data_IF_803882366009
#
_entry.id   IF_803882366009
#
_cell.length_a   1.000
_cell.length_b   1.000
_cell.length_c   1.000
_cell.angle_alpha   90.00
_cell.angle_beta   90.00
_cell.angle_gamma   90.00
#
_symmetry.space_group_name_H-M   'P 1'
#
loop_
_entity.id
_entity.type
_entity.pdbx_description
1 polymer ?
#
# COMPACT_ATOMS: atom_id res chain seq x y z
N UNK A 1 10.88 17.52 9.24
CA UNK A 1 9.32 17.33 9.59
C UNK A 1 9.15 16.30 10.83
N UNK A 2 7.90 16.91 11.61
CA UNK A 2 7.88 16.07 12.86
C UNK A 2 6.41 15.12 11.57
N UNK A 3 6.33 13.82 12.72
CA UNK A 3 5.26 12.84 12.10
C UNK A 3 3.90 13.09 12.43
N UNK A 4 3.29 14.23 13.24
CA UNK A 4 2.49 14.82 13.33
C UNK A 4 1.86 16.03 12.00
N UNK A 5 3.18 16.43 11.65
CA UNK A 5 3.10 17.37 10.39
C UNK A 5 3.29 16.50 9.29
N UNK A 6 3.60 15.36 9.12
CA UNK A 6 3.50 14.62 7.99
C UNK A 6 1.76 13.84 7.47
N UNK A 7 1.31 13.73 8.86
CA UNK A 7 0.34 12.87 8.86
C UNK A 7 -0.95 13.84 8.53
N UNK A 8 -0.55 15.36 8.83
CA UNK A 8 -1.22 16.61 9.21
C UNK A 8 -1.84 16.91 6.91
N UNK A 9 0.06 16.80 6.50
CA UNK A 9 0.04 17.03 4.87
C UNK A 9 -0.56 15.97 4.22
N UNK A 10 -0.50 14.64 4.56
CA UNK A 10 -1.12 13.55 4.14
C UNK A 10 -2.29 14.09 3.91
N UNK A 11 -3.44 14.08 5.02
CA UNK A 11 -4.47 14.48 5.28
C UNK A 11 -5.04 15.69 4.30
N UNK A 12 -4.44 16.88 4.28
CA UNK A 12 -4.74 17.88 3.75
C UNK A 12 -4.63 17.66 2.15
N UNK A 13 -3.72 16.89 2.00
CA UNK A 13 -3.54 16.24 0.27
C UNK A 13 -4.18 15.12 -0.46
N UNK A 14 -4.83 14.77 0.49
CA UNK A 14 -5.84 13.71 0.71
C UNK A 14 -6.69 13.28 -0.62
N UNK A 15 -6.76 12.44 -1.82
CA UNK A 15 -7.63 11.95 -2.59
C UNK A 15 -8.87 12.27 -1.66
N UNK A 16 -10.01 12.81 -2.06
CA UNK A 16 -11.78 12.81 -1.55
C UNK A 16 -12.27 11.74 -2.23
N UNK A 17 -12.89 10.96 -2.13
CA UNK A 17 -13.81 9.43 -2.47
C UNK A 17 -15.10 9.67 -1.86
N UNK A 18 -15.99 9.93 -2.93
CA UNK A 18 -17.39 10.02 -2.22
C UNK A 18 -18.03 8.52 -1.82
N UNK A 19 -18.83 8.30 -0.89
CA UNK A 19 -19.44 6.91 -0.66
C UNK A 19 -20.92 7.22 -0.04
N UNK A 20 -21.50 6.03 0.08
CA UNK A 20 -22.78 6.15 0.40
C UNK A 20 -23.17 4.76 1.42
N UNK A 21 -24.67 4.59 2.02
CA UNK A 21 -24.83 3.30 2.56
C UNK A 21 -24.80 2.21 1.47
N UNK A 22 -24.83 2.39 0.30
CA UNK A 22 -24.85 1.06 -0.71
C UNK A 22 -23.41 0.94 -1.29
N UNK A 23 -22.56 1.31 -0.80
CA UNK A 23 -21.13 1.51 -1.22
C UNK A 23 -20.57 0.05 -0.85
N UNK A 24 -19.72 -0.40 -1.68
CA UNK A 24 -18.81 -1.88 -1.51
C UNK A 24 -17.78 -1.38 -1.99
N UNK A 25 -16.76 -1.66 -0.39
CA UNK A 25 -15.28 -0.89 -0.72
C UNK A 25 -14.35 -2.17 0.15
N UNK A 26 -13.41 -2.51 -0.48
CA UNK A 26 -12.23 -3.27 0.16
C UNK A 26 -10.92 -2.85 0.31
N UNK A 27 -10.39 -3.01 1.22
CA UNK A 27 -9.05 -2.54 1.97
C UNK A 27 -8.21 -3.34 1.89
N UNK A 28 -6.94 -3.50 1.21
CA UNK A 28 -5.95 -4.09 0.75
C UNK A 28 -4.55 -3.45 1.42
N UNK A 29 -3.69 -3.98 2.01
CA UNK A 29 -2.76 -3.30 2.67
C UNK A 29 -1.25 -3.91 2.59
N UNK A 30 0.06 -3.94 2.17
CA UNK A 30 0.62 -4.85 3.17
C UNK A 30 1.46 -6.01 2.10
N UNK A 31 0.96 -5.82 0.83
CA UNK A 31 0.90 -7.58 -0.04
C UNK A 31 2.65 -7.32 -0.71
N UNK A 32 3.27 -6.59 -0.54
CA UNK A 32 4.50 -6.90 -0.72
C UNK A 32 5.00 -7.51 -2.12
N UNK A 33 4.24 -7.54 -3.10
CA UNK A 33 4.12 -8.48 -4.41
C UNK A 33 5.52 -8.71 -5.18
N UNK A 34 6.20 -9.57 -4.70
CA UNK A 34 7.77 -9.56 -5.18
C UNK A 34 8.06 -10.08 -6.50
N UNK A 35 8.93 -10.90 -6.89
CA UNK A 35 9.39 -11.32 -8.30
C UNK A 35 9.07 -13.05 -8.11
N UNK A 36 8.40 -13.34 -6.97
CA UNK A 36 8.43 -14.91 -6.79
C UNK A 36 9.73 -16.02 -6.68
N UNK A 37 10.79 -14.74 -5.99
CA UNK A 37 12.34 -15.81 -5.56
C UNK A 37 11.24 -16.14 -4.22
N UNK A 38 12.63 -16.85 -3.39
CA UNK A 38 12.73 -16.85 -1.97
C UNK A 38 12.02 -16.27 -1.10
N UNK A 39 12.45 -14.87 -1.39
CA UNK A 39 12.39 -13.35 -0.72
C UNK A 39 11.11 -13.18 -0.78
N UNK A 40 10.10 -13.27 -1.62
CA UNK A 40 8.51 -13.19 -2.20
C UNK A 40 8.28 -13.42 -1.19
N UNK A 41 7.69 -12.77 0.18
CA UNK A 41 6.37 -13.47 1.17
C UNK A 41 5.29 -13.44 0.88
N UNK A 42 4.84 -12.85 -0.46
CA UNK A 42 3.55 -12.80 -1.02
C UNK A 42 3.17 -14.19 -2.07
N UNK A 43 4.08 -14.34 -2.57
CA UNK A 43 4.21 -15.65 -3.20
C UNK A 43 3.23 -17.17 -2.68
N UNK A 44 3.58 -16.97 -1.10
CA UNK A 44 2.50 -17.68 -0.78
C UNK A 44 1.13 -17.83 -0.61
N UNK A 45 0.79 -16.61 -0.89
CA UNK A 45 -0.56 -15.96 -0.58
C UNK A 45 -1.59 -15.82 -2.02
N UNK A 46 -0.35 -15.73 -2.56
CA UNK A 46 -1.06 -15.30 -3.81
C UNK A 46 -2.10 -15.81 -4.83
N UNK A 47 -2.49 -16.99 -4.88
CA UNK A 47 -3.74 -17.80 -4.54
C UNK A 47 -4.72 -17.24 -4.22
N UNK A 48 -5.07 -17.42 -2.60
CA UNK A 48 -6.19 -16.91 -1.58
C UNK A 48 -6.07 -15.01 -1.83
N UNK A 49 -5.25 -14.54 -2.51
CA UNK A 49 -5.91 -13.09 -2.51
C UNK A 49 -6.11 -12.87 -3.67
N UNK A 50 -5.40 -14.05 -5.20
CA UNK A 50 -6.34 -14.14 -6.49
C UNK A 50 -7.86 -13.53 -6.53
N UNK A 51 -8.11 -15.38 -5.56
CA UNK A 51 -9.55 -15.35 -5.36
C UNK A 51 -10.38 -14.22 -4.43
N UNK A 52 -9.47 -14.12 -3.62
CA UNK A 52 -10.55 -12.82 -2.97
C UNK A 52 -10.66 -11.55 -3.56
N UNK A 53 -10.15 -11.27 -4.37
CA UNK A 53 -10.10 -9.90 -5.26
C UNK A 53 -10.50 -10.25 -6.69
N UNK A 54 -10.89 -11.54 -7.09
CA UNK A 54 -11.62 -11.44 -8.22
C UNK A 54 -13.02 -11.91 -6.87
N UNK A 55 -13.32 -12.06 -6.31
CA UNK A 55 -14.82 -12.33 -6.02
C UNK A 55 -15.15 -11.09 -5.63
N UNK A 56 -14.56 -9.83 -5.00
CA UNK A 56 -14.98 -8.57 -4.67
C UNK A 56 -15.06 -7.77 -6.52
N UNK A 57 -14.03 -8.11 -6.96
CA UNK A 57 -14.20 -7.50 -8.74
C UNK A 57 -15.67 -8.13 -9.49
N UNK A 58 -16.50 -9.38 -8.95
CA UNK A 58 -17.78 -9.85 -9.19
C UNK A 58 -18.66 -8.85 -8.35
N UNK A 59 -18.66 -9.22 -6.84
CA UNK A 59 -19.57 -8.18 -6.69
C UNK A 59 -19.40 -7.02 -6.32
N UNK A 60 -18.68 -6.12 -7.43
CA UNK A 60 -18.89 -4.65 -7.42
C UNK A 60 -18.19 -3.69 -6.80
N UNK A 61 -17.36 -4.48 -5.52
CA UNK A 61 -16.60 -3.22 -4.94
C UNK A 61 -15.53 -2.62 -5.50
N UNK A 62 -15.74 -1.18 -4.83
CA UNK A 62 -14.24 -0.29 -4.95
C UNK A 62 -12.90 -1.55 -4.28
N UNK A 63 -11.87 -1.68 -4.71
CA UNK A 63 -10.32 -1.73 -4.55
C UNK A 63 -9.77 -0.57 -4.09
N UNK A 64 -9.51 -0.17 -2.34
CA UNK A 64 -7.70 0.43 -2.07
C UNK A 64 -7.03 0.11 -1.76
N UNK A 65 -6.08 -0.06 -2.15
CA UNK A 65 -4.87 -0.61 -1.55
C UNK A 65 -3.80 1.00 -1.42
N UNK A 66 -3.86 0.27 0.65
CA UNK A 66 -2.93 1.51 1.28
C UNK A 66 -2.14 1.25 1.56
N UNK A 67 -1.20 1.18 0.23
CA UNK A 67 0.83 1.46 0.40
C UNK A 67 1.46 -0.40 0.40
N UNK A 68 2.91 -0.24 0.19
CA UNK A 68 3.07 -0.98 0.14
C UNK A 68 2.57 -2.75 -0.58
N UNK A 69 2.32 -2.35 -1.61
CA UNK A 69 1.14 -3.17 -2.62
C UNK A 69 2.70 -4.07 -3.38
N UNK A 70 3.43 -3.62 -3.67
CA UNK A 70 4.82 -3.72 -4.53
C UNK A 70 6.14 -3.43 -3.54
N UNK A 71 6.95 -4.91 -3.71
CA UNK A 71 8.32 -5.18 -2.86
C UNK A 71 9.47 -4.36 -4.01
N UNK A 72 9.32 -3.22 -4.47
CA UNK A 72 10.64 -2.15 -4.69
C UNK A 72 11.54 -1.73 -4.20
N UNK A 73 11.66 -2.07 -2.93
CA UNK A 73 12.85 -2.26 -2.01
C UNK A 73 13.90 -3.00 -2.52
N UNK A 74 13.45 -4.45 -2.91
CA UNK A 74 14.06 -5.58 -2.73
C UNK A 74 14.41 -5.54 -4.27
N UNK A 75 13.18 -5.23 -5.41
CA UNK A 75 13.16 -5.44 -6.44
C UNK A 75 13.26 -4.47 -7.28
N UNK A 76 14.43 -4.15 -8.50
CA UNK A 76 14.62 -3.38 -9.47
C UNK A 76 13.80 -2.47 -10.40
N UNK A 77 13.36 -3.69 -10.24
CA UNK A 77 12.28 -3.07 -11.46
C UNK A 77 10.41 -3.58 -11.23
N UNK A 78 9.79 -2.84 -11.66
CA UNK A 78 8.35 -3.31 -11.57
C UNK A 78 7.65 -4.49 -12.70
N UNK A 79 8.78 -4.45 -13.51
CA UNK A 79 8.64 -6.09 -14.65
C UNK A 79 8.93 -7.17 -14.10
N UNK A 80 9.83 -7.70 -13.38
CA UNK A 80 10.12 -8.69 -12.60
C UNK A 80 8.93 -8.93 -11.52
N UNK A 81 7.84 -8.18 -11.07
CA UNK A 81 7.62 -8.39 -10.07
C UNK A 81 5.88 -8.58 -10.95
N UNK A 82 5.40 -7.67 -11.99
CA UNK A 82 4.57 -8.34 -13.01
C UNK A 82 4.22 -9.17 -13.46
N UNK A 83 5.42 -9.94 -13.94
CA UNK A 83 6.08 -11.03 -14.56
C UNK A 83 5.17 -12.18 -13.70
N UNK A 84 5.96 -12.28 -12.33
CA UNK A 84 5.46 -13.26 -11.42
C UNK A 84 3.75 -13.24 -10.83
N UNK A 85 3.00 -12.10 -11.35
CA UNK A 85 2.13 -12.00 -10.12
C UNK A 85 1.02 -11.47 -11.71
N UNK A 86 1.46 -11.78 -13.02
CA UNK A 86 0.63 -11.26 -13.75
C UNK A 86 -0.74 -11.39 -13.98
N UNK A 87 -1.50 -12.19 -13.50
CA UNK A 87 -3.14 -12.67 -13.27
C UNK A 87 -3.62 -11.25 -12.42
N UNK A 88 -2.95 -10.93 -10.88
CA UNK A 88 -3.37 -10.50 -10.29
C UNK A 88 -3.55 -8.88 -10.96
N UNK A 89 -2.05 -8.48 -11.39
CA UNK A 89 -2.38 -7.32 -11.97
C UNK A 89 -3.60 -7.06 -13.61
N UNK A 90 -3.59 -8.09 -14.03
CA UNK A 90 -4.60 -8.00 -15.13
C UNK A 90 -5.79 -7.87 -14.51
N UNK A 91 -5.90 -8.64 -13.30
CA UNK A 91 -7.45 -8.55 -12.66
C UNK A 91 -7.35 -6.78 -11.75
N UNK A 92 -6.26 -6.29 -11.34
CA UNK A 92 -6.21 -5.00 -11.06
C UNK A 92 -6.64 -4.09 -12.57
N UNK A 93 -6.21 -4.23 -13.35
CA UNK A 93 -6.04 -3.45 -14.79
C UNK A 93 -7.64 -3.66 -14.72
N UNK A 94 -8.51 -4.35 -14.64
CA UNK A 94 -10.09 -4.70 -14.54
C UNK A 94 -10.98 -3.38 -13.67
N UNK A 95 -10.60 -3.43 -12.50
CA UNK A 95 -10.79 -2.65 -11.25
C UNK A 95 -10.84 -0.84 -12.49
N UNK A 96 -9.61 -0.70 -12.67
CA UNK A 96 -9.03 0.40 -12.93
C UNK A 96 -9.68 1.13 -14.35
N UNK A 97 -10.11 -0.36 -15.13
CA UNK A 97 -10.88 0.56 -16.04
C UNK A 97 -12.35 0.84 -15.57
N UNK A 98 -12.63 -0.08 -14.80
CA UNK A 98 -13.80 0.72 -14.54
C UNK A 98 -13.83 1.32 -13.51
N UNK A 99 -13.00 2.14 -13.16
CA UNK A 99 -12.92 3.16 -12.33
C UNK A 99 -13.03 3.07 -10.88
N UNK A 100 -12.56 1.65 -10.39
CA UNK A 100 -12.86 0.66 -9.28
C UNK A 100 -11.56 0.74 -8.40
N UNK A 101 -10.69 1.20 -8.99
CA UNK A 101 -9.09 0.95 -8.34
C UNK A 101 -8.38 2.48 -7.56
N UNK A 102 -7.80 2.19 -6.70
CA UNK A 102 -7.12 3.44 -6.05
C UNK A 102 -6.30 3.24 -4.92
N UNK A 103 -5.28 4.03 -5.07
CA UNK A 103 -4.38 3.24 -4.53
C UNK A 103 -3.47 4.02 -3.76
N UNK A 104 -2.82 3.92 -3.09
CA UNK A 104 -1.65 4.82 -2.27
C UNK A 104 -0.85 3.96 -2.12
N UNK A 105 0.45 4.78 -1.98
CA UNK A 105 1.73 4.64 -2.01
C UNK A 105 2.26 4.11 -0.59
N UNK A 106 3.01 3.35 -0.39
CA UNK A 106 3.67 3.26 1.10
C UNK A 106 5.23 3.74 0.88
N UNK A 107 6.21 2.44 2.02
CA UNK A 107 7.51 3.32 1.96
C UNK A 107 8.31 1.64 1.02
N UNK A 108 7.80 1.15 0.92
CA UNK A 108 8.12 -0.26 -0.16
C UNK A 108 8.09 -0.02 -1.88
N UNK A 109 6.99 0.80 -2.20
CA UNK A 109 7.15 1.42 -3.46
C UNK A 109 6.56 3.02 -3.58
N UNK A 110 7.38 3.32 -2.82
CA UNK A 110 7.44 4.91 -2.53
C UNK A 110 7.79 5.62 -3.40
N UNK A 111 8.18 5.37 -4.93
CA UNK A 111 8.89 5.80 -6.14
C UNK A 111 7.24 5.87 -6.89
N UNK A 112 5.98 5.47 -6.64
CA UNK A 112 4.90 5.97 -7.06
C UNK A 112 4.21 6.92 -6.89
N UNK A 113 5.22 7.94 -5.88
CA UNK A 113 4.77 9.39 -5.95
C UNK A 113 5.15 10.07 -6.83
N UNK A 114 6.29 9.56 -7.87
CA UNK A 114 6.60 10.20 -8.66
C UNK A 114 5.55 9.47 -10.49
N UNK A 115 4.62 10.82 -10.88
CA UNK A 115 3.78 10.69 -12.07
C UNK A 115 4.60 10.22 -12.84
N UNK A 116 5.88 10.70 -13.19
CA UNK A 116 6.93 10.50 -14.26
C UNK A 116 7.33 8.71 -13.87
N UNK A 117 7.90 8.45 -12.69
CA UNK A 117 8.04 6.88 -12.62
C UNK A 117 6.63 5.95 -12.88
N UNK A 118 5.36 6.20 -12.41
CA UNK A 118 4.22 5.48 -12.60
C UNK A 118 4.10 5.33 -14.21
N UNK A 119 4.20 6.65 -14.86
CA UNK A 119 3.78 6.42 -16.19
C UNK A 119 4.94 5.57 -16.99
N UNK A 120 6.00 6.05 -16.72
CA UNK A 120 7.24 4.94 -17.01
C UNK A 120 7.32 3.81 -17.37
N UNK A 121 6.63 3.04 -16.19
CA UNK A 121 6.64 1.81 -15.48
C UNK A 121 5.18 0.92 -15.52
N UNK A 122 4.33 1.79 -15.82
CA UNK A 122 2.79 0.96 -15.55
C UNK A 122 1.84 1.33 -16.84
N UNK A 123 2.36 2.47 -17.06
CA UNK A 123 1.40 2.17 -18.87
C UNK A 123 1.12 1.19 -19.97
N UNK A 124 2.78 0.46 -19.82
CA UNK A 124 2.68 -0.64 -20.82
C UNK A 124 3.32 -2.02 -20.16
N UNK A 125 3.36 -3.16 -20.65
CA UNK A 125 3.83 -3.94 -20.34
C UNK A 125 4.31 -5.26 -21.56
N UNK A 126 5.49 -5.56 -21.81
CA UNK A 126 5.76 -6.11 -23.01
C UNK A 126 4.99 -7.87 -22.79
N UNK A 127 4.16 -8.47 -24.12
CA UNK A 127 3.33 -9.57 -23.91
C UNK A 127 4.10 -10.30 -25.11
N UNK A 128 5.34 -11.21 -24.37
CA UNK A 128 5.97 -12.04 -25.06
C UNK A 128 5.52 -12.86 -26.33
N UNK A 129 3.99 -13.68 -26.01
CA UNK A 129 3.18 -14.42 -26.94
C UNK A 129 3.10 -13.48 -28.08
N UNK A 130 2.75 -12.29 -27.87
CA UNK A 130 2.23 -11.58 -28.88
C UNK A 130 3.66 -10.72 -29.45
N UNK A 131 4.57 -10.48 -29.33
CA UNK A 131 5.37 -9.64 -29.09
C UNK A 131 5.72 -8.31 -29.51
N UNK A 132 4.79 -8.26 -28.55
CA UNK A 132 4.51 -6.29 -28.36
C UNK A 132 4.34 -5.87 -27.50
N UNK A 133 4.46 -4.74 -27.29
CA UNK A 133 3.92 -3.74 -26.19
C UNK A 133 2.64 -3.75 -26.30
N UNK A 134 1.88 -4.03 -24.99
CA UNK A 134 -0.12 -3.76 -24.68
C UNK A 134 0.24 -2.35 -23.47
N UNK A 135 -0.38 -2.00 -23.85
CA UNK A 135 -1.29 -0.72 -22.94
C UNK A 135 -1.36 -1.79 -21.54
N UNK A 136 -1.21 -0.89 -20.74
CA UNK A 136 -2.00 -1.34 -18.85
C UNK A 136 -2.91 -0.41 -18.44
N UNK A 137 -1.93 0.16 -17.38
CA UNK A 137 -2.77 1.30 -16.22
C UNK A 137 -2.51 2.51 -17.28
N UNK A 138 -3.21 2.84 -18.30
CA UNK A 138 -3.78 4.21 -18.16
C UNK A 138 -4.11 5.28 -17.37
N UNK A 139 -3.21 6.36 -16.92
CA UNK A 139 -3.45 7.27 -15.84
C UNK A 139 -3.62 7.02 -15.24
N UNK A 140 -3.15 5.80 -14.47
CA UNK A 140 -3.26 5.21 -12.88
C UNK A 140 -2.57 6.82 -12.18
N UNK A 141 -3.13 6.96 -11.10
CA UNK A 141 -2.46 7.84 -10.01
C UNK A 141 -2.64 7.26 -8.78
N UNK A 142 -1.41 6.99 -8.10
CA UNK A 142 -0.97 6.70 -6.88
C UNK A 142 -1.11 8.18 -5.81
N UNK A 143 -1.56 8.22 -4.73
CA UNK A 143 -1.94 8.80 -3.53
C UNK A 143 -1.38 8.87 -2.37
N UNK A 144 -0.54 9.70 -1.94
CA UNK A 144 -0.17 9.79 -0.25
C UNK A 144 -0.96 9.29 1.01
N UNK A 145 -2.67 9.65 0.48
CA UNK A 145 -3.75 9.30 1.30
C UNK A 145 -4.82 9.42 0.59
N UNK A 146 -6.02 8.94 1.43
CA UNK A 146 -7.54 8.80 0.46
C UNK A 146 -8.28 9.38 1.83
N UNK A 147 -9.14 10.11 1.89
CA UNK A 147 -10.28 10.25 2.50
C UNK A 147 -12.10 10.04 1.76
N UNK A 148 -12.28 9.02 2.36
CA UNK A 148 -13.99 8.57 2.00
C UNK A 148 -14.91 9.58 3.04
N UNK A 149 -15.30 9.91 2.29
CA UNK A 149 -16.63 10.78 2.77
C UNK A 149 -17.90 10.64 2.04
N UNK A 150 -18.53 10.21 3.18
CA UNK A 150 -20.01 9.77 3.10
C UNK A 150 -21.17 10.81 2.56
N UNK A 151 -21.78 11.05 1.67
CA UNK A 151 -22.73 11.76 0.83
C UNK A 151 -23.22 12.47 2.36
N UNK A 152 -23.95 11.79 2.82
CA UNK A 152 -25.30 12.26 3.44
C UNK A 152 -24.93 13.05 4.92
N UNK A 153 -23.80 12.50 5.80
CA UNK A 153 -23.37 12.52 6.86
C UNK A 153 -22.20 13.17 6.75
N UNK A 154 -21.66 13.07 5.73
CA UNK A 154 -19.77 13.88 5.67
C UNK A 154 -19.33 13.75 6.71
N UNK A 155 -19.63 12.29 7.54
CA UNK A 155 -18.20 11.80 8.17
C UNK A 155 -17.39 11.53 7.14
N UNK A 156 -15.75 11.44 7.88
CA UNK A 156 -14.77 11.12 6.90
C UNK A 156 -14.20 10.26 7.35
N UNK A 157 -13.59 9.16 6.70
CA UNK A 157 -12.36 8.06 7.31
C UNK A 157 -11.60 8.45 6.58
N UNK A 158 -10.29 8.62 7.07
CA UNK A 158 -8.74 8.50 6.65
C UNK A 158 -8.24 7.36 6.74
N UNK A 159 -7.65 7.03 5.53
CA UNK A 159 -7.08 5.92 4.36
C UNK A 159 -5.24 6.58 3.86
N UNK A 160 -4.45 5.95 5.37
CA UNK A 160 -2.87 6.07 4.96
C UNK A 160 -2.54 5.07 4.99
N UNK A 161 -1.24 4.92 4.37
CA UNK A 161 -0.14 3.47 4.74
C UNK A 161 0.30 3.54 6.40
N UNK A 162 0.42 4.68 6.47
CA UNK A 162 1.02 4.94 8.00
C UNK A 162 2.55 5.06 8.46
N UNK A 163 3.43 4.86 7.35
CA UNK A 163 4.82 5.12 7.58
C UNK A 163 5.09 6.43 7.64
N UNK A 164 4.04 7.58 7.49
CA UNK A 164 4.62 9.04 7.76
C UNK A 164 4.43 9.33 8.86
N UNK A 165 3.94 8.06 10.02
CA UNK A 165 4.37 8.30 11.57
C UNK A 165 5.73 7.80 11.91
N UNK A 166 6.45 6.64 10.84
CA UNK A 166 7.85 6.02 11.29
C UNK A 166 8.97 6.73 10.69
N UNK A 167 9.71 7.45 11.24
CA UNK A 167 10.74 9.02 11.34
C UNK A 167 11.88 8.03 10.24
N UNK A 168 12.38 6.32 10.52
CA UNK A 168 13.50 6.51 9.80
C UNK A 168 12.84 5.91 8.31
N UNK A 169 11.89 4.73 7.79
CA UNK A 169 11.51 4.56 6.96
C UNK A 169 11.03 6.04 6.12
N UNK A 170 10.18 6.66 6.78
CA UNK A 170 9.76 8.41 6.08
C UNK A 170 11.44 8.99 5.65
N UNK A 171 12.53 8.97 6.40
CA UNK A 171 13.25 10.02 6.05
C UNK A 171 14.64 9.31 5.35
N UNK A 172 15.13 7.84 5.49
CA UNK A 172 16.05 7.50 5.03
C UNK A 172 15.92 6.41 3.90
N UNK A 173 14.60 6.22 3.12
CA UNK A 173 13.77 4.80 2.60
C UNK A 173 15.08 4.62 1.50
N UNK A 174 15.96 5.90 0.94
CA UNK A 174 16.89 5.60 0.02
C UNK A 174 18.21 5.31 0.42
N UNK A 175 18.78 4.97 1.60
CA UNK A 175 19.50 4.44 2.17
C UNK A 175 19.07 3.04 2.64
N UNK A 176 17.87 2.70 2.69
CA UNK A 176 17.16 1.42 3.61
C UNK A 176 17.10 0.63 2.55
N UNK A 177 16.90 1.69 1.24
CA UNK A 177 16.65 0.51 0.06
C UNK A 177 17.87 0.23 -0.41
N UNK A 178 18.60 0.94 -0.55
CA UNK A 178 20.31 0.59 -1.15
C UNK A 178 20.70 -1.04 -0.12
N UNK A 179 20.70 -0.84 0.97
CA UNK A 179 20.69 -1.47 1.92
C UNK A 179 20.33 -3.13 1.86
N UNK A 180 18.59 -2.92 1.34
CA UNK A 180 18.15 -4.34 1.45
C UNK A 180 18.38 -4.62 -0.19
N UNK A 181 18.70 -4.16 -1.08
CA UNK A 181 19.23 -4.67 -2.52
C UNK A 181 20.27 -5.46 -2.29
N UNK A 182 21.25 -4.72 -2.08
CA UNK A 182 22.91 -5.16 -1.71
C UNK A 182 23.37 -6.31 -0.83
N UNK A 183 22.53 -5.89 0.61
CA UNK A 183 22.92 -6.74 1.65
C UNK A 183 22.36 -7.66 1.74
N UNK A 184 20.85 -7.46 2.01
CA UNK A 184 20.01 -8.12 2.07
C UNK A 184 19.29 -9.22 1.33
N UNK A 185 18.48 -8.61 0.27
CA UNK A 185 18.28 -10.03 -1.07
C UNK A 185 19.03 -10.63 -1.11
N UNK A 186 20.49 -10.67 -1.66
CA UNK A 186 21.47 -12.06 -1.02
C UNK A 186 21.14 -12.74 -0.22
N UNK A 187 20.97 -12.65 1.09
CA UNK A 187 21.14 -13.41 2.40
C UNK A 187 19.62 -13.79 2.22
N UNK A 188 18.16 -13.23 2.17
CA UNK A 188 17.31 -14.01 2.25
C UNK A 188 17.28 -15.12 1.01
N UNK A 189 17.73 -15.18 0.14
CA UNK A 189 18.19 -16.01 -0.97
C UNK A 189 18.59 -16.69 -0.42
N UNK A 190 19.77 -16.86 0.51
CA UNK A 190 20.44 -17.97 1.45
C UNK A 190 19.30 -18.92 2.33
N UNK A 191 18.13 -18.09 2.60
CA UNK A 191 17.54 -18.67 4.16
C UNK A 191 17.73 -17.63 5.13
N UNK A 192 18.38 -16.70 5.43
CA UNK A 192 18.52 -15.97 6.62
C UNK A 192 17.73 -15.27 6.40
N UNK A 193 16.70 -15.39 7.93
CA UNK A 193 15.47 -14.71 8.11
C UNK A 193 15.67 -12.96 8.39
N UNK A 194 15.06 -12.43 7.78
CA UNK A 194 15.03 -10.70 8.47
C UNK A 194 14.95 -10.53 9.81
N UNK A 195 15.77 -10.44 10.62
CA UNK A 195 15.06 -10.16 12.10
C UNK A 195 15.17 -8.12 11.96
N UNK A 196 15.27 -7.54 11.01
CA UNK A 196 15.57 -5.75 10.98
C UNK A 196 14.15 -5.21 10.47
N UNK A 197 13.07 -6.33 10.24
CA UNK A 197 11.74 -5.51 9.80
C UNK A 197 10.97 -4.93 10.41
N UNK A 198 10.63 -3.59 10.68
CA UNK A 198 9.98 -3.00 11.74
C UNK A 198 8.93 -3.62 12.18
N UNK A 199 7.91 -4.59 11.50
CA UNK A 199 6.97 -5.60 12.12
C UNK A 199 7.71 -6.53 12.71
N UNK A 200 9.23 -6.74 13.17
CA UNK A 200 9.47 -7.57 13.72
C UNK A 200 9.88 -6.76 15.09
N UNK A 201 10.07 -5.53 14.83
CA UNK A 201 10.36 -4.80 15.82
C UNK A 201 9.34 -4.02 17.11
N UNK A 202 8.67 -4.88 18.39
CA UNK A 202 7.31 -4.59 19.03
C UNK A 202 7.49 -3.08 19.23
N UNK A 203 9.12 -2.77 19.65
CA UNK A 203 9.45 -1.56 20.40
C UNK A 203 9.15 -0.16 19.46
N UNK A 204 9.50 -0.30 18.10
CA UNK A 204 9.16 0.73 17.13
C UNK A 204 7.77 0.88 16.79
N UNK A 205 7.18 -0.74 16.52
CA UNK A 205 5.34 -0.74 16.23
C UNK A 205 4.87 0.44 17.55
N UNK A 206 4.77 0.26 18.45
CA UNK A 206 4.53 0.53 19.89
C UNK A 206 4.64 2.28 19.39
N UNK A 207 6.10 2.53 19.33
CA UNK A 207 5.89 4.09 19.14
C UNK A 207 5.02 4.86 17.44
N UNK A 208 5.30 3.91 16.16
CA UNK A 208 4.34 4.64 15.43
C UNK A 208 3.04 4.51 15.84
N UNK A 209 1.94 3.27 16.15
CA UNK A 209 0.86 3.69 16.65
C UNK A 209 0.58 4.68 17.54
N UNK A 210 1.46 4.91 18.58
CA UNK A 210 1.27 5.87 19.38
C UNK A 210 1.29 7.58 19.19
N UNK A 211 2.27 7.73 18.30
CA UNK A 211 1.74 8.75 17.50
C UNK A 211 1.12 9.03 16.23
N UNK A 212 0.49 8.24 15.61
CA UNK A 212 -0.67 7.83 14.79
C UNK A 212 -2.01 8.33 15.81
N UNK A 213 -2.14 7.92 16.92
CA UNK A 213 -3.30 8.00 17.96
C UNK A 213 -2.64 8.93 18.54
N UNK A 214 -1.72 10.03 18.74
CA UNK A 214 -1.77 11.28 19.06
C UNK A 214 -2.17 12.26 18.19
N UNK A 215 -1.88 12.17 16.72
CA UNK A 215 -2.88 13.09 15.82
C UNK A 215 -4.27 13.01 15.59
N UNK A 216 -4.56 11.69 15.76
CA UNK A 216 -5.70 11.18 15.77
C UNK A 216 -6.95 12.09 16.55
N UNK A 217 -6.30 11.98 18.05
CA UNK A 217 -6.57 12.76 19.04
C UNK A 217 -6.73 14.62 19.07
N UNK A 218 -5.36 14.80 18.58
CA UNK A 218 -5.74 16.47 18.21
C UNK A 218 -6.45 17.03 16.89
N UNK A 219 -6.79 15.80 16.11
CA UNK A 219 -7.64 16.06 15.14
C UNK A 219 -8.85 15.68 15.08
N UNK A 220 -9.47 16.10 16.14
CA UNK A 220 -11.39 15.64 16.34
C UNK A 220 -11.58 14.11 15.94
N UNK A 221 -10.58 13.36 16.70
CA UNK A 221 -11.20 11.94 16.63
C UNK A 221 -11.35 10.68 15.65
N UNK A 222 -10.87 11.68 14.18
CA UNK A 222 -11.23 11.13 12.99
C UNK A 222 -10.89 10.07 13.08
N UNK A 223 -11.87 8.95 12.45
CA UNK A 223 -11.81 7.17 12.31
C UNK A 223 -10.67 7.28 10.75
N UNK A 224 -9.75 6.61 11.42
CA UNK A 224 -8.76 6.18 10.78
C UNK A 224 -8.15 5.04 10.68
N UNK A 225 -7.66 4.46 9.25
CA UNK A 225 -7.32 2.66 8.99
C UNK A 225 -5.85 3.49 8.09
N UNK A 226 -5.01 2.74 9.00
CA UNK A 226 -3.95 2.73 8.72
C UNK A 226 -3.08 1.29 8.12
N UNK A 227 -2.00 0.62 7.33
CA UNK A 227 -1.27 -0.26 6.99
C UNK A 227 -0.29 -0.40 8.21
N UNK A 228 1.11 -0.63 7.28
CA UNK A 228 2.15 -0.44 7.59
C UNK A 228 2.93 -1.56 9.08
N UNK A 229 2.24 -1.55 9.92
CA UNK A 229 2.62 -2.29 11.29
C UNK A 229 2.52 -3.80 10.98
N UNK A 230 1.49 -4.36 9.91
CA UNK A 230 1.38 -5.53 10.16
C UNK A 230 0.63 -6.40 10.91
N UNK A 231 -0.19 -5.29 12.23
CA UNK A 231 -0.95 -6.09 12.87
C UNK A 231 -2.20 -5.19 13.15
N UNK A 232 -2.69 -6.47 13.51
CA UNK A 232 -4.63 -6.07 13.26
C UNK A 232 -4.67 -5.33 14.64
N UNK A 233 -4.76 -4.25 15.14
CA UNK A 233 -5.60 -3.54 16.33
C UNK A 233 -6.48 -3.09 16.06
N UNK A 234 -7.73 -3.28 17.16
CA UNK A 234 -8.39 -2.81 17.76
C UNK A 234 -8.37 -2.32 18.92
N UNK A 235 -9.21 -1.03 18.48
CA UNK A 235 -9.04 -0.38 20.30
C UNK A 235 -9.87 -1.05 21.47
N UNK A 236 -9.39 -1.08 22.68
CA UNK A 236 -9.82 -1.65 23.99
C UNK A 236 -10.88 -0.67 24.11
N UNK A 237 -11.73 -1.11 25.34
CA UNK A 237 -12.56 -0.59 25.68
C UNK A 237 -12.47 0.52 26.49
N UNK A 238 -12.54 2.05 25.96
CA UNK A 238 -11.68 2.82 26.02
C UNK A 238 -11.05 3.58 25.56
N UNK A 239 -10.42 2.97 24.51
CA UNK A 239 -9.64 3.76 23.51
C UNK A 239 -10.53 4.25 22.72
N UNK A 240 -9.90 5.37 21.85
CA UNK A 240 -10.61 5.35 20.73
C UNK A 240 -10.58 4.60 18.87
N UNK A 241 -11.85 4.06 19.08
CA UNK A 241 -11.75 3.41 17.54
C UNK A 241 -10.70 3.64 16.89
N UNK A 242 -9.57 3.01 16.24
CA UNK A 242 -9.09 2.48 15.25
C UNK A 242 -9.41 1.22 14.70
N UNK A 243 -9.95 0.99 13.67
CA UNK A 243 -10.29 0.26 12.47
C UNK A 243 -9.14 0.11 11.30
#
# INVERSE_FOLDING_TARGET
MTSSARLSRAYKNAKILPFDDSSKIILFSDCHRGDSSFADEFANNRNIYFHALRHYFKEGFMYCELGDGDELWENINFDSIFTAHKNVYKLLKQFHLEKRLHMIWGNHDIVYKDPLYVKKNLSSYFEPIDNCNKEFFEDINYHEAIILKHNDSGQELFLTHGHQADWWNYTFWRWGRFLVRVLWKPLQVWGIADPTSPAKNYKELIKIERRIKKWILANNEMLTIAGHTHRPRFPAPGDIPFF
#
